data_IF_010323624934
#
_entry.id   IF_010323624934
#
_cell.length_a   1.000
_cell.length_b   1.000
_cell.length_c   1.000
_cell.angle_alpha   90.00
_cell.angle_beta   90.00
_cell.angle_gamma   90.00
#
_symmetry.space_group_name_H-M   'P 1'
#
loop_
_entity.id
_entity.type
_entity.pdbx_description
1 polymer ?
#
# COMPACT_ATOMS: atom_id res chain seq x y z
N UNK A 1 4.88 16.27 -28.44
CA UNK A 1 4.72 16.55 -26.61
C UNK A 1 3.04 17.74 -26.22
N UNK A 2 2.31 16.60 -26.14
CA UNK A 2 1.02 16.90 -25.72
C UNK A 2 1.33 17.55 -24.20
N UNK A 3 0.60 18.75 -24.46
CA UNK A 3 0.41 20.17 -23.21
C UNK A 3 -0.73 18.99 -21.85
N UNK A 4 -0.62 19.48 -20.70
CA UNK A 4 -1.47 18.73 -19.94
C UNK A 4 -2.76 18.85 -20.29
N UNK A 5 -3.36 20.20 -20.59
CA UNK A 5 -4.74 20.52 -21.13
C UNK A 5 -5.20 20.59 -22.39
N UNK A 6 -4.80 19.65 -23.49
CA UNK A 6 -4.85 19.47 -25.09
C UNK A 6 -6.61 18.45 -24.63
N UNK A 7 -6.55 17.44 -24.21
CA UNK A 7 -7.73 17.82 -23.40
C UNK A 7 -8.33 18.57 -22.42
N UNK A 8 -9.44 18.78 -22.62
CA UNK A 8 -10.17 19.54 -20.95
C UNK A 8 -10.67 18.78 -20.22
N UNK A 9 -10.22 19.74 -19.02
CA UNK A 9 -10.57 19.29 -18.09
C UNK A 9 -11.94 18.79 -17.86
N UNK A 10 -12.22 17.36 -17.31
CA UNK A 10 -13.53 17.04 -16.59
C UNK A 10 -14.36 18.65 -15.67
N UNK A 11 -15.79 18.04 -16.01
CA UNK A 11 -16.84 19.36 -15.09
C UNK A 11 -16.01 19.13 -13.35
N UNK A 12 -16.03 20.03 -12.87
CA UNK A 12 -16.17 19.87 -11.29
C UNK A 12 -16.90 18.66 -10.82
N UNK A 13 -18.44 18.29 -11.04
CA UNK A 13 -19.32 17.10 -10.28
C UNK A 13 -18.30 16.15 -10.99
N UNK A 14 -17.70 15.79 -12.12
CA UNK A 14 -17.46 14.58 -12.64
C UNK A 14 -16.12 14.37 -12.18
N UNK A 15 -15.03 15.56 -12.06
CA UNK A 15 -14.16 14.94 -11.45
C UNK A 15 -13.93 14.78 -9.78
N UNK A 16 -14.99 15.09 -8.94
CA UNK A 16 -15.17 14.74 -7.70
C UNK A 16 -15.89 13.55 -7.61
N UNK A 17 -16.38 12.63 -8.54
CA UNK A 17 -17.18 11.35 -8.47
C UNK A 17 -15.51 10.65 -8.89
N UNK A 18 -15.05 11.04 -9.55
CA UNK A 18 -13.93 10.46 -10.64
C UNK A 18 -12.73 10.49 -9.39
N UNK A 19 -12.11 11.07 -8.69
CA UNK A 19 -11.26 10.61 -7.90
C UNK A 19 -12.01 10.17 -6.43
N UNK A 20 -13.36 10.75 -6.10
CA UNK A 20 -13.74 10.02 -4.68
C UNK A 20 -13.59 8.27 -5.02
N UNK A 21 -14.02 8.06 -6.29
CA UNK A 21 -13.89 6.38 -6.38
C UNK A 21 -12.67 6.14 -6.53
N UNK A 22 -11.85 6.37 -6.98
CA UNK A 22 -10.24 5.97 -6.94
C UNK A 22 -10.01 6.23 -5.90
N UNK A 23 -10.21 7.19 -4.80
CA UNK A 23 -9.62 7.40 -3.44
C UNK A 23 -10.57 5.96 -2.65
N UNK A 24 -11.13 5.17 -2.54
CA UNK A 24 -11.97 4.29 -2.22
C UNK A 24 -11.21 3.14 -2.40
N UNK A 25 -10.34 2.65 -3.37
CA UNK A 25 -9.54 2.14 -3.88
C UNK A 25 -7.97 1.91 -3.68
N UNK A 26 -7.85 2.57 -3.41
CA UNK A 26 -6.29 3.10 -3.00
C UNK A 26 -6.41 3.91 -1.87
N UNK A 27 -4.91 3.82 -1.36
CA UNK A 27 -4.19 4.75 -0.51
C UNK A 27 -2.68 4.12 -0.49
N UNK A 28 -1.81 5.96 -0.24
CA UNK A 28 -0.33 5.76 -0.41
C UNK A 28 0.13 5.67 0.97
N UNK A 29 1.27 5.48 0.96
CA UNK A 29 2.28 5.17 1.53
C UNK A 29 2.23 5.70 3.52
N UNK A 30 1.73 7.41 3.19
CA UNK A 30 2.23 8.20 4.00
C UNK A 30 0.46 7.70 5.20
N UNK A 31 -0.54 7.80 4.79
CA UNK A 31 -1.66 7.49 5.38
C UNK A 31 -1.25 5.82 5.92
N UNK A 32 -0.74 4.84 5.03
CA UNK A 32 -0.67 3.74 5.88
C UNK A 32 -0.02 3.62 7.01
N UNK A 33 1.29 4.58 6.81
CA UNK A 33 2.49 4.84 7.85
C UNK A 33 1.89 5.69 9.23
N UNK A 34 0.62 6.46 8.79
CA UNK A 34 0.31 7.21 9.95
C UNK A 34 -1.00 6.50 10.59
N UNK A 35 -1.79 5.40 9.52
CA UNK A 35 -2.45 4.34 10.23
C UNK A 35 -2.04 3.26 11.72
N UNK A 36 -0.90 2.82 10.62
CA UNK A 36 0.10 1.80 11.36
C UNK A 36 0.95 2.49 12.98
N UNK A 37 1.19 3.85 12.87
CA UNK A 37 2.09 4.36 13.79
C UNK A 37 0.76 4.85 14.94
N UNK A 38 -0.88 5.14 14.65
CA UNK A 38 -1.67 5.67 15.56
C UNK A 38 -2.11 4.11 15.94
N UNK A 39 -1.95 3.13 15.65
CA UNK A 39 -2.54 2.05 15.65
C UNK A 39 -4.19 1.84 15.50
N UNK A 40 -4.60 1.91 14.41
CA UNK A 40 -5.95 2.09 14.02
C UNK A 40 -6.45 0.63 13.85
N UNK A 41 -7.53 0.59 14.31
CA UNK A 41 -8.04 -0.61 15.13
C UNK A 41 -8.93 -1.15 13.35
N UNK A 42 -8.37 -2.58 13.67
CA UNK A 42 -9.04 -3.49 12.60
C UNK A 42 -8.31 -3.18 10.81
N UNK A 43 -7.72 -2.48 11.04
CA UNK A 43 -6.30 -2.38 10.18
C UNK A 43 -5.48 -4.06 9.70
N UNK A 44 -5.47 -4.41 8.83
CA UNK A 44 -4.43 -5.23 8.03
C UNK A 44 -4.31 -5.15 7.32
N UNK A 45 -2.58 -5.07 7.25
CA UNK A 45 -1.63 -4.90 5.90
C UNK A 45 -0.69 -5.69 5.69
N UNK A 46 -1.04 -6.00 4.28
CA UNK A 46 -0.98 -7.35 3.68
C UNK A 46 0.47 -7.33 2.50
N UNK A 47 1.39 -8.16 2.83
CA UNK A 47 2.77 -8.06 1.99
C UNK A 47 2.32 -9.30 0.92
N UNK A 48 1.94 -8.90 -0.35
CA UNK A 48 1.64 -10.16 -1.13
C UNK A 48 2.59 -10.49 -2.45
N UNK A 49 3.75 -10.22 -1.75
CA UNK A 49 5.33 -10.30 -2.20
C UNK A 49 5.26 -12.13 -1.72
N UNK A 50 6.20 -12.88 -2.25
CA UNK A 50 6.98 -14.21 -2.15
C UNK A 50 8.05 -14.33 -1.27
N UNK A 51 8.20 -15.44 -0.74
CA UNK A 51 9.03 -15.58 0.64
C UNK A 51 10.53 -14.89 0.66
N UNK A 52 10.99 -14.92 -0.68
CA UNK A 52 11.86 -14.26 -0.38
C UNK A 52 12.09 -12.41 -0.64
N UNK A 53 10.99 -12.10 -1.20
CA UNK A 53 10.71 -10.91 -0.79
C UNK A 53 10.50 -10.27 0.76
N UNK A 54 10.16 -10.98 1.42
CA UNK A 54 9.58 -11.25 2.51
C UNK A 54 10.79 -11.16 3.27
N UNK A 55 11.66 -11.97 3.36
CA UNK A 55 12.77 -12.05 3.99
C UNK A 55 13.39 -11.11 4.07
N UNK A 56 13.84 -10.37 2.15
CA UNK A 56 14.69 -9.43 2.43
C UNK A 56 14.39 -7.89 3.36
N UNK A 57 12.89 -8.25 3.09
CA UNK A 57 12.32 -6.82 4.03
C UNK A 57 10.68 -6.72 3.67
N UNK A 58 9.89 -6.20 4.73
CA UNK A 58 8.57 -5.89 4.88
C UNK A 58 8.42 -5.25 5.86
N UNK A 59 7.19 -4.25 5.50
CA UNK A 59 6.28 -2.93 6.55
C UNK A 59 6.35 -4.05 7.94
N UNK A 60 6.28 -3.16 8.83
CA UNK A 60 6.51 -3.60 10.26
C UNK A 60 4.57 -3.82 10.58
N UNK A 61 4.38 -4.90 11.46
CA UNK A 61 3.39 -5.71 11.38
C UNK A 61 2.40 -5.92 10.63
N UNK A 62 2.84 -5.86 8.94
CA UNK A 62 2.44 -6.73 8.02
C UNK A 62 2.49 -8.21 8.28
N UNK A 63 0.98 -8.56 7.28
CA UNK A 63 0.94 -10.11 7.54
C UNK A 63 0.88 -10.48 6.34
N UNK A 64 2.03 -11.48 6.02
CA UNK A 64 2.45 -12.10 4.91
C UNK A 64 1.60 -13.18 4.13
N UNK A 65 1.16 -12.78 2.93
CA UNK A 65 0.39 -13.85 2.41
C UNK A 65 0.21 -13.26 0.45
N UNK A 66 1.13 -14.36 0.10
CA UNK A 66 1.25 -14.18 -1.20
C UNK A 66 0.02 -13.88 -1.87
N UNK A 67 0.41 -13.39 -2.72
CA UNK A 67 -1.47 -13.07 -3.88
C UNK A 67 -1.94 -14.37 -4.23
N UNK A 68 -0.85 -15.63 -4.69
CA UNK A 68 -1.65 -17.09 -5.19
C UNK A 68 -2.38 -17.66 -4.02
N UNK A 69 -1.94 -17.46 -2.43
CA UNK A 69 -2.24 -18.04 -1.58
C UNK A 69 -3.75 -17.37 -0.97
N UNK A 70 -3.90 -15.91 -1.06
CA UNK A 70 -5.08 -15.42 -0.59
C UNK A 70 -6.03 -16.49 -0.46
N UNK A 71 -6.67 -16.73 -1.90
CA UNK A 71 -7.79 -17.03 -2.15
C UNK A 71 -8.27 -18.50 -0.93
N UNK A 72 -6.93 -19.46 -0.79
CA UNK A 72 -7.29 -20.31 -0.08
C UNK A 72 -6.86 -20.07 1.42
N UNK A 73 -5.86 -19.33 2.04
CA UNK A 73 -5.40 -18.98 3.18
C UNK A 73 -5.85 -17.33 4.64
N UNK A 74 -6.72 -16.58 3.31
CA UNK A 74 -6.64 -15.16 4.10
C UNK A 74 -7.73 -15.80 5.25
N UNK A 75 -8.31 -16.74 5.00
CA UNK A 75 -9.54 -16.49 6.28
C UNK A 75 -8.49 -17.42 7.63
N UNK A 76 -7.41 -17.90 7.39
CA UNK A 76 -6.65 -17.92 8.93
C UNK A 76 -6.11 -17.07 9.00
N UNK A 77 -5.16 -16.01 8.08
CA UNK A 77 -4.28 -14.97 8.31
C UNK A 77 -5.07 -13.62 8.53
N UNK A 78 -6.31 -13.53 8.15
CA UNK A 78 -7.15 -12.13 8.31
C UNK A 78 -8.56 -12.00 9.14
N UNK A 79 -8.82 -11.62 10.04
CA UNK A 79 -9.75 -12.08 10.87
C UNK A 79 -10.87 -11.14 9.80
N UNK A 80 -12.13 -11.85 10.19
CA UNK A 80 -13.49 -11.48 9.40
C UNK A 80 -13.98 -9.90 9.72
N UNK A 81 -14.52 -9.32 8.75
CA UNK A 81 -14.50 -7.73 9.13
C UNK A 81 -13.08 -6.84 9.06
N UNK A 82 -11.63 -7.08 9.14
CA UNK A 82 -10.85 -6.84 9.14
C UNK A 82 -10.80 -5.34 7.75
N UNK A 83 -9.87 -4.52 7.99
CA UNK A 83 -10.06 -3.22 6.99
C UNK A 83 -8.66 -3.76 6.04
N UNK A 84 -8.47 -4.02 4.81
CA UNK A 84 -7.02 -4.45 4.93
C UNK A 84 -6.62 -3.83 3.34
N UNK A 85 -5.16 -3.69 3.97
CA UNK A 85 -4.28 -2.93 2.67
C UNK A 85 -3.63 -4.25 2.38
N UNK A 86 -3.12 -4.11 0.85
CA UNK A 86 -2.87 -5.03 0.13
C UNK A 86 -1.35 -4.14 -0.72
N UNK A 87 -0.17 -4.64 -0.28
CA UNK A 87 0.92 -3.91 -1.52
C UNK A 87 2.08 -4.99 -2.20
N UNK A 88 2.57 -4.82 -3.11
CA UNK A 88 3.52 -5.59 -3.85
C UNK A 88 4.95 -4.54 -3.66
N UNK A 89 5.99 -4.57 -4.23
CA UNK A 89 6.85 -3.97 -4.76
C UNK A 89 7.04 -3.00 -5.20
N UNK A 90 6.27 -2.22 -5.78
CA UNK A 90 6.17 -1.14 -6.13
C UNK A 90 4.87 -0.66 -7.17
N UNK A 91 5.27 0.71 -8.09
CA UNK A 91 4.11 0.90 -9.48
C UNK A 91 4.22 0.32 -10.35
N UNK A 92 5.65 -0.45 -10.90
CA UNK A 92 5.86 -1.35 -11.64
C UNK A 92 4.63 -3.09 -11.56
N UNK A 93 4.58 -3.24 -10.51
CA UNK A 93 3.84 -4.72 -10.30
C UNK A 93 1.86 -4.38 -9.83
N UNK A 94 1.27 -5.17 -10.62
CA UNK A 94 0.11 -5.88 -10.53
C UNK A 94 -0.20 -6.56 -9.41
N UNK A 95 0.38 -7.36 -8.79
CA UNK A 95 0.38 -7.89 -7.32
C UNK A 95 -0.51 -7.48 -6.13
N UNK A 96 -0.40 -6.13 -6.13
CA UNK A 96 -1.15 -5.68 -4.75
C UNK A 96 -2.24 -5.41 -5.45
N UNK A 97 -3.04 -5.19 -6.74
CA UNK A 97 -4.05 -5.25 -7.30
C UNK A 97 -5.15 -6.68 -7.18
N UNK A 98 -4.07 -7.39 -7.62
CA UNK A 98 -4.70 -8.89 -7.83
C UNK A 98 -5.25 -9.25 -6.57
N UNK A 99 -3.94 -9.12 -5.38
CA UNK A 99 -4.23 -9.60 -4.04
C UNK A 99 -5.78 -8.43 -3.49
N UNK A 100 -5.60 -7.87 -4.06
CA UNK A 100 -7.14 -6.64 -3.27
C UNK A 100 -8.16 -7.21 -3.78
N UNK A 101 -8.22 -8.00 -5.34
CA UNK A 101 -9.66 -8.21 -6.04
C UNK A 101 -9.87 -9.56 -5.35
N UNK A 102 -8.81 -10.86 -4.46
CA UNK A 102 -9.08 -12.20 -4.05
C UNK A 102 -9.85 -11.38 -2.56
N UNK A 103 -9.24 -10.53 -2.04
CA UNK A 103 -9.95 -10.14 -0.60
C UNK A 103 -10.86 -9.78 -0.65
N UNK A 104 -11.37 -8.81 -2.11
CA UNK A 104 -12.80 -8.05 -2.04
C UNK A 104 -13.62 -9.42 -2.36
N UNK A 105 -13.33 -10.60 -3.29
CA UNK A 105 -13.92 -11.20 -3.50
C UNK A 105 -14.22 -12.32 -2.28
N UNK A 106 -13.57 -12.23 -1.41
CA UNK A 106 -13.70 -12.98 -0.10
C UNK A 106 -14.57 -12.17 0.93
N UNK A 107 -15.09 -10.89 0.28
CA UNK A 107 -15.88 -9.90 1.06
C UNK A 107 -15.29 -8.95 2.01
N UNK A 108 -13.83 -8.74 1.94
CA UNK A 108 -12.99 -8.14 2.82
C UNK A 108 -13.28 -6.39 2.44
N UNK A 109 -13.55 -5.47 3.50
CA UNK A 109 -12.87 -4.01 2.56
C UNK A 109 -11.50 -3.97 2.68
N UNK A 110 -11.09 -3.85 1.26
CA UNK A 110 -10.11 -3.62 0.98
C UNK A 110 -9.38 -2.62 -0.33
N UNK A 111 -8.26 -2.07 0.20
CA UNK A 111 -7.46 -0.97 -0.97
C UNK A 111 -6.03 -1.46 -1.14
N UNK A 112 -5.78 -1.22 -2.24
CA UNK A 112 -4.25 -1.37 -2.51
C UNK A 112 -3.83 -0.15 -2.02
N UNK A 113 -2.30 0.07 -1.61
CA UNK A 113 -1.07 1.04 -1.17
C UNK A 113 -0.43 1.22 -2.58
N UNK A 114 -0.55 2.36 -2.89
CA UNK A 114 0.21 2.68 -4.50
C UNK A 114 1.51 2.91 -3.83
N UNK A 115 2.48 2.57 -4.66
CA UNK A 115 3.99 2.82 -4.79
C UNK A 115 4.48 1.58 -3.65
N UNK A 116 4.31 0.75 -3.26
CA UNK A 116 4.37 -0.51 -2.68
C UNK A 116 5.35 -0.21 -1.78
N UNK A 117 5.90 -1.58 -1.46
CA UNK A 117 7.48 -1.37 -0.86
C UNK A 117 8.32 -0.62 -1.27
N UNK A 118 8.57 -0.30 -2.27
CA UNK A 118 9.46 0.78 -2.80
C UNK A 118 9.62 2.50 -2.38
N UNK A 119 8.34 2.93 -2.63
CA UNK A 119 7.82 4.11 -2.30
C UNK A 119 7.75 4.06 -0.72
N UNK A 120 7.29 3.11 -0.15
CA UNK A 120 7.91 2.93 1.62
C UNK A 120 9.29 2.92 2.02
N UNK A 121 9.79 2.65 1.31
CA UNK A 121 11.29 2.29 1.36
C UNK A 121 11.69 3.52 1.53
N UNK A 122 11.71 4.46 -0.07
CA UNK A 122 12.30 5.84 -0.20
C UNK A 122 11.95 6.74 0.63
N UNK A 123 11.02 6.72 1.34
CA UNK A 123 10.56 7.69 2.28
C UNK A 123 11.44 7.50 3.57
N UNK A 124 12.18 6.54 3.99
CA UNK A 124 13.16 6.51 5.05
C UNK A 124 12.01 5.38 6.00
N UNK A 125 10.82 5.11 5.65
CA UNK A 125 10.13 4.56 6.72
C UNK A 125 10.67 3.04 7.06
N UNK A 126 10.83 2.10 8.41
CA UNK A 126 10.60 1.38 9.20
C UNK A 126 10.49 -0.19 7.90
N UNK A 127 11.62 -0.61 7.87
CA UNK A 127 11.52 -2.56 7.69
C UNK A 127 11.46 -3.08 8.59
N UNK A 128 11.38 -4.55 8.47
CA UNK A 128 12.07 -5.60 9.22
C UNK A 128 12.24 -6.24 8.53
N UNK A 129 13.77 -6.94 8.95
CA UNK A 129 14.13 -8.14 7.72
C UNK A 129 14.81 -8.97 8.68
N UNK A 130 15.86 -10.23 8.53
CA UNK A 130 15.70 -11.20 9.19
C UNK A 130 16.44 -10.93 10.35
N UNK A 131 17.05 -9.62 10.49
CA UNK A 131 18.27 -8.95 11.32
C UNK A 131 17.65 -8.17 12.53
N UNK A 132 16.28 -7.98 12.51
CA UNK A 132 15.21 -6.95 12.72
C UNK A 132 14.86 -5.80 11.90
N UNK A 133 14.23 -5.16 12.96
CA UNK A 133 13.71 -3.30 12.65
C UNK A 133 15.25 -2.67 12.22
N UNK A 134 14.62 -1.73 11.08
CA UNK A 134 15.92 -0.89 9.92
C UNK A 134 15.70 -0.19 9.40
N UNK A 135 15.98 1.28 9.38
CA UNK A 135 15.57 2.40 8.32
C UNK A 135 16.17 2.42 7.47
N UNK A 136 16.31 2.46 6.06
CA UNK A 136 16.86 3.24 4.96
C UNK A 136 17.24 4.93 4.67
N UNK A 137 17.97 5.67 4.94
CA UNK A 137 18.25 7.10 4.44
C UNK A 137 16.91 6.98 3.30
N UNK A 138 16.47 8.61 3.71
CA UNK A 138 15.21 8.91 2.97
C UNK A 138 16.06 9.25 1.31
N UNK A 139 15.24 8.62 0.48
CA UNK A 139 15.73 9.06 -0.84
C UNK A 139 15.32 10.95 -0.93
N UNK A 140 16.37 11.19 -1.64
CA UNK A 140 16.36 13.12 -1.62
C UNK A 140 15.76 13.50 -2.88
N UNK A 141 15.59 12.36 -3.91
CA UNK A 141 14.53 12.40 -4.92
C UNK A 141 13.41 12.55 -4.52
N UNK A 142 12.59 11.67 -3.79
CA UNK A 142 11.32 11.51 -3.80
C UNK A 142 10.63 11.84 -2.43
N UNK A 143 11.59 12.50 -1.40
CA UNK A 143 10.55 12.68 0.01
C UNK A 143 12.03 14.06 0.28
N UNK A 144 11.32 14.96 1.34
CA UNK A 144 12.20 15.66 1.75
C UNK A 144 13.18 14.99 3.32
N UNK A 145 13.92 15.85 3.14
CA UNK A 145 15.25 14.51 4.10
C UNK A 145 14.75 15.69 5.63
N UNK A 146 14.30 16.57 5.94
CA UNK A 146 13.55 16.91 7.02
C UNK A 146 12.58 16.85 7.38
N UNK A 147 11.85 15.43 6.76
CA UNK A 147 10.45 15.31 7.60
C UNK A 147 10.64 13.32 6.98
N UNK A 148 10.50 12.61 7.60
CA UNK A 148 9.51 11.36 7.80
C UNK A 148 8.00 11.02 7.14
N UNK A 149 7.13 12.67 6.44
CA UNK A 149 6.09 12.54 6.10
C UNK A 149 6.04 12.92 4.98
N UNK A 150 4.91 12.84 3.92
CA UNK A 150 4.44 13.26 2.55
C UNK A 150 4.39 14.88 3.63
N UNK A 151 4.44 15.79 2.84
CA UNK A 151 4.31 17.43 3.03
C UNK A 151 3.07 17.78 1.93
N UNK A 152 1.57 16.70 2.09
CA UNK A 152 0.75 17.03 1.23
C UNK A 152 -0.70 16.53 1.54
#
# INVERSE_FOLDING_TARGET
MTRAFAVPAADPSTAVAHFLARLRFETDVADVHADLTAVVPDLVVVDSRGDAAWTQGHLPGAVHLPTELIAERAAEAVPPGARVVTYCWGPGCDGATRAALEFARLGYPVKEMRGGYEYWVREGLPVVTATGPTRRPVDDLTAPRTAVACDC
#
